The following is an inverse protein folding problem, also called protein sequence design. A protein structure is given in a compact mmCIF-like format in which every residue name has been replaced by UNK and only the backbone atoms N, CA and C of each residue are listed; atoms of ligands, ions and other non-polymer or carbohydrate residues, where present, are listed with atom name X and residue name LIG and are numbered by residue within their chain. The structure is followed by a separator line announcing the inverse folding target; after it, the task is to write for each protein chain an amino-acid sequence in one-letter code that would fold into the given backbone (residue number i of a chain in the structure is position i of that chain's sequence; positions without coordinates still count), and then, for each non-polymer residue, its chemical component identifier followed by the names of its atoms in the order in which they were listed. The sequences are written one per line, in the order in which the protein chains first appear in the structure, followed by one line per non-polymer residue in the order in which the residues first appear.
data_IF_671891865205
#
_entry.id   IF_671891865205
#
_cell.length_a   1.000
_cell.length_b   1.000
_cell.length_c   1.000
_cell.angle_alpha   90.00
_cell.angle_beta   90.00
_cell.angle_gamma   90.00
#
_symmetry.space_group_name_H-M   'P 1'
#
loop_
_entity.id
_entity.type
_entity.pdbx_description
1 polymer ?
#
# COMPACT_ATOMS: atom_id res chain seq x y z
N UNK A 1 -13.83 3.32 7.21
CA UNK A 1 -13.49 5.06 7.05
C UNK A 1 -11.85 4.95 7.62
N UNK A 2 -11.31 4.64 6.99
CA UNK A 2 -9.76 4.70 7.22
C UNK A 2 -9.39 6.10 7.45
N UNK A 3 -9.33 7.06 8.52
CA UNK A 3 -9.10 8.30 8.32
C UNK A 3 -7.87 9.07 8.31
N UNK A 4 -8.00 10.16 7.29
CA UNK A 4 -7.63 11.33 6.98
C UNK A 4 -6.34 11.39 8.08
N UNK A 5 -5.32 10.90 8.73
CA UNK A 5 -4.36 11.30 9.17
C UNK A 5 -3.41 11.23 8.33
N UNK A 6 -2.96 13.08 8.67
CA UNK A 6 -1.81 13.09 7.49
C UNK A 6 -0.33 12.50 7.37
N UNK A 7 -0.18 11.41 7.91
CA UNK A 7 0.62 10.00 7.64
C UNK A 7 0.36 9.55 6.16
N UNK A 8 1.83 9.15 5.79
CA UNK A 8 1.43 8.35 4.28
C UNK A 8 1.44 6.91 4.89
N UNK A 9 0.56 5.63 3.59
CA UNK A 9 0.74 4.69 4.11
C UNK A 9 1.81 4.11 4.25
N UNK A 10 1.58 2.74 4.58
CA UNK A 10 3.10 1.88 4.62
C UNK A 10 4.00 1.74 3.58
N UNK A 11 3.38 1.58 2.31
CA UNK A 11 3.80 1.28 1.31
C UNK A 11 4.34 2.89 0.86
N UNK A 12 3.70 3.94 0.80
CA UNK A 12 4.26 5.72 0.80
C UNK A 12 5.00 5.58 1.40
N UNK A 13 5.40 5.48 2.90
CA UNK A 13 6.36 5.47 3.63
C UNK A 13 7.74 4.69 3.39
N UNK A 14 7.70 3.61 2.93
CA UNK A 14 8.65 2.86 2.33
C UNK A 14 9.43 3.46 0.88
N UNK A 15 8.52 3.65 0.46
CA UNK A 15 8.77 3.99 -1.23
C UNK A 15 9.53 5.84 -1.17
N UNK A 16 9.37 6.14 0.14
CA UNK A 16 9.65 7.66 -0.33
C UNK A 16 8.72 9.10 -0.90
N UNK A 17 7.64 8.59 -1.39
CA UNK A 17 6.90 9.32 -2.30
C UNK A 17 5.47 9.70 -1.27
N UNK A 18 4.81 10.81 -1.63
CA UNK A 18 3.85 11.65 -1.50
C UNK A 18 2.88 10.13 -1.38
N UNK A 19 1.93 9.92 -0.27
CA UNK A 19 0.71 9.34 -0.21
C UNK A 19 -0.23 10.73 -0.69
N UNK A 20 -0.93 9.82 -1.97
CA UNK A 20 -2.05 10.71 -2.97
C UNK A 20 -3.44 10.09 -1.80
N UNK A 21 -4.94 10.63 -2.04
CA UNK A 21 -6.08 10.52 -2.19
C UNK A 21 -6.07 8.78 -2.62
N UNK A 22 -6.30 9.17 -3.55
CA UNK A 22 -6.22 7.87 -4.42
C UNK A 22 -5.66 6.37 -4.35
N UNK A 23 -4.48 6.63 -3.21
CA UNK A 23 -3.36 5.25 -3.32
C UNK A 23 -3.73 4.19 -3.01
N UNK A 24 -3.59 3.52 -4.28
CA UNK A 24 -3.80 1.74 -4.33
C UNK A 24 -3.49 0.76 -3.50
N UNK A 25 -2.20 1.40 -2.39
CA UNK A 25 -1.77 0.74 -1.29
C UNK A 25 -2.41 1.35 -0.15
N UNK A 26 -2.90 2.43 0.12
CA UNK A 26 -3.39 2.81 1.47
C UNK A 26 -4.61 1.96 1.59
N UNK A 27 -5.65 1.33 0.94
CA UNK A 27 -6.45 0.53 1.83
C UNK A 27 -6.00 -0.95 2.45
N UNK A 28 -4.92 -1.39 1.75
CA UNK A 28 -4.57 -2.70 2.45
C UNK A 28 -2.70 -2.75 3.50
N UNK A 29 -2.19 -1.47 3.40
CA UNK A 29 -1.13 -1.16 4.34
C UNK A 29 -1.14 0.38 4.70
N UNK A 30 -1.52 0.33 5.87
CA UNK A 30 -1.44 1.25 6.86
C UNK A 30 -0.53 1.74 7.89
N UNK A 31 -0.68 3.15 8.00
CA UNK A 31 1.14 3.12 8.81
C UNK A 31 1.25 2.40 9.98
N UNK A 32 0.72 1.69 10.72
CA UNK A 32 1.27 1.26 11.82
C UNK A 32 1.32 -0.40 11.26
N UNK A 33 1.36 -0.75 10.26
CA UNK A 33 2.23 -1.82 9.79
C UNK A 33 2.93 -2.01 8.61
N UNK A 34 3.92 -1.07 9.04
CA UNK A 34 5.19 -1.13 8.16
C UNK A 34 6.14 -2.28 7.44
N UNK A 35 5.82 -3.32 8.56
CA UNK A 35 6.36 -4.47 8.11
C UNK A 35 5.65 -5.62 7.17
N UNK A 36 4.71 -5.20 7.12
CA UNK A 36 3.93 -6.02 6.21
C UNK A 36 3.91 -5.50 4.65
N UNK A 37 4.39 -4.54 4.42
CA UNK A 37 4.52 -3.64 3.26
C UNK A 37 6.18 -4.17 3.16
N UNK A 38 6.66 -4.02 3.43
CA UNK A 38 8.52 -4.30 3.77
C UNK A 38 8.55 -6.19 3.33
N UNK A 39 7.80 -6.86 3.57
CA UNK A 39 7.81 -8.31 3.51
C UNK A 39 7.24 -8.66 2.24
N UNK A 40 6.15 -7.96 1.86
CA UNK A 40 5.77 -8.75 0.32
C UNK A 40 6.46 -7.47 -0.62
N UNK A 41 7.02 -6.21 -0.45
CA UNK A 41 7.96 -5.28 -1.31
C UNK A 41 9.07 -7.06 -1.65
N UNK A 42 9.69 -7.10 -0.55
CA UNK A 42 10.63 -8.52 -0.72
C UNK A 42 10.20 -9.47 -1.22
N UNK A 43 9.47 -10.43 -1.18
CA UNK A 43 8.98 -11.44 -2.23
C UNK A 43 8.38 -10.75 -3.63
N UNK A 44 7.78 -10.10 -3.64
CA UNK A 44 7.19 -9.63 -4.88
C UNK A 44 7.35 -8.25 -5.52
N UNK A 45 8.25 -7.20 -4.68
CA UNK A 45 8.27 -6.01 -5.63
C UNK A 45 6.93 -5.61 -5.57
N UNK A 46 7.61 -3.64 -5.25
CA UNK A 46 6.22 -2.75 -5.62
C UNK A 46 4.94 -2.71 -6.60
N UNK A 47 6.54 -2.96 -7.76
CA UNK A 47 5.56 -3.16 -9.36
C UNK A 47 4.77 -4.25 -9.80
N UNK A 48 4.84 -6.13 -9.13
CA UNK A 48 4.06 -7.16 -9.13
C UNK A 48 3.10 -6.70 -7.70
N UNK A 49 2.99 -6.24 -6.94
CA UNK A 49 2.08 -6.04 -6.04
C UNK A 49 0.95 -4.76 -6.54
N UNK A 50 1.46 -3.98 -7.48
CA UNK A 50 0.63 -2.69 -8.13
C UNK A 50 -0.22 -3.52 -9.01
N UNK A 51 0.47 -4.48 -9.78
CA UNK A 51 0.04 -4.60 -11.12
C UNK A 51 -1.12 -6.37 -10.44
N UNK A 52 -0.97 -7.12 -9.61
CA UNK A 52 -2.00 -7.56 -8.99
C UNK A 52 -3.19 -7.15 -8.28
N UNK A 53 -2.94 -6.11 -7.21
CA UNK A 53 -4.09 -5.19 -6.77
C UNK A 53 -4.77 -4.12 -7.85
N UNK A 54 -4.27 -4.33 -9.47
CA UNK A 54 -5.11 -3.64 -9.88
C UNK A 54 -5.71 -4.75 -10.91
N UNK A 55 -5.29 -5.87 -11.28
CA UNK A 55 -6.11 -7.01 -11.72
C UNK A 55 -6.96 -7.96 -11.20
N UNK A 56 -6.61 -7.91 -9.51
CA UNK A 56 -8.33 -8.65 -8.58
C UNK A 56 -9.01 -7.74 -8.77
N UNK A 57 -10.72 -8.82 -8.98
CA UNK A 57 -11.61 -7.90 -8.29
C UNK A 57 -11.45 -6.94 -6.52
N UNK A 58 -11.93 -5.50 -6.82
CA UNK A 58 -12.08 -5.26 -5.32
C UNK A 58 -12.62 -6.39 -3.93
N UNK A 59 -13.15 -7.18 -4.18
CA UNK A 59 -13.36 -8.27 -3.43
C UNK A 59 -12.46 -9.14 -3.52
N UNK A 60 -11.48 -9.55 -4.17
CA UNK A 60 -10.48 -10.19 -3.35
C UNK A 60 -8.89 -9.38 -3.20
N UNK A 61 -8.94 -7.92 -3.47
CA UNK A 61 -7.67 -7.31 -2.81
C UNK A 61 -7.60 -7.32 -1.37
#
# INVERSE_FOLDING_TARGET
MASSSNSPCAACKFLRRKCQPECVFAPYFPPDQPQKFANVHKVFGASNVTKLLNELHPHQR
#
